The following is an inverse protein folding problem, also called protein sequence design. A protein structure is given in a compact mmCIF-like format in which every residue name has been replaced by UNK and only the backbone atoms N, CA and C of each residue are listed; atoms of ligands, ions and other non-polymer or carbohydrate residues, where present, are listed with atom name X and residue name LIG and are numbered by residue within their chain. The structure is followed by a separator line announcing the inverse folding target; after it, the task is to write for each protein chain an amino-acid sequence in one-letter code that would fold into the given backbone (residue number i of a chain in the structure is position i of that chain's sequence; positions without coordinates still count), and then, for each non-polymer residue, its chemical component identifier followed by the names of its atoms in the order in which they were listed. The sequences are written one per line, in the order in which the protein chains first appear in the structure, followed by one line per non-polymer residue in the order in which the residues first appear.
data_IF_431252543240
#
_entry.id   IF_431252543240
#
_cell.length_a   1.000
_cell.length_b   1.000
_cell.length_c   1.000
_cell.angle_alpha   90.00
_cell.angle_beta   90.00
_cell.angle_gamma   90.00
#
_symmetry.space_group_name_H-M   'P 1'
#
loop_
_entity.id
_entity.type
_entity.pdbx_description
1 polymer ?
#
# COMPACT_ATOMS: atom_id res chain seq x y z
N UNK A 1 -10.67 -1.99 -1.90
CA UNK A 1 -10.11 -1.78 -3.27
C UNK A 1 -11.62 -1.24 -4.44
N UNK A 2 -12.91 -1.54 -4.30
CA UNK A 2 -14.17 -0.79 -4.66
C UNK A 2 -14.22 0.69 -4.12
N UNK A 3 -13.63 1.73 -3.04
CA UNK A 3 -13.86 2.97 -3.22
C UNK A 3 -13.00 3.56 -4.04
N UNK A 4 -12.08 2.47 -4.39
CA UNK A 4 -10.78 3.28 -5.79
C UNK A 4 -11.63 2.86 -7.17
N UNK A 5 -12.42 2.02 -7.51
CA UNK A 5 -13.10 1.58 -8.61
C UNK A 5 -14.36 2.24 -9.07
N UNK A 6 -15.43 2.93 -7.82
CA UNK A 6 -16.10 3.73 -7.71
C UNK A 6 -15.47 5.25 -7.82
N UNK A 7 -14.75 5.56 -7.63
CA UNK A 7 -14.13 6.78 -8.04
C UNK A 7 -13.67 7.09 -9.46
N UNK A 8 -12.91 6.20 -9.45
CA UNK A 8 -12.50 6.03 -11.34
C UNK A 8 -13.58 5.62 -12.00
N UNK A 9 -14.48 4.79 -12.09
CA UNK A 9 -15.53 5.15 -13.22
C UNK A 9 -16.06 6.02 -13.57
N UNK A 10 -16.32 7.14 -12.55
CA UNK A 10 -17.22 8.07 -13.36
C UNK A 10 -16.31 9.01 -13.47
N UNK A 11 -15.01 8.95 -12.86
CA UNK A 11 -14.01 9.88 -13.60
C UNK A 11 -13.59 9.46 -15.25
N UNK A 12 -13.44 8.02 -15.52
CA UNK A 12 -13.01 7.54 -16.69
C UNK A 12 -14.65 7.89 -18.11
N UNK A 13 -15.93 7.72 -17.20
CA UNK A 13 -16.89 8.47 -18.11
C UNK A 13 -16.69 9.74 -18.23
N UNK A 14 -16.53 10.30 -17.53
CA UNK A 14 -16.78 11.97 -17.43
C UNK A 14 -15.62 12.55 -18.14
N UNK A 15 -13.93 12.06 -18.17
CA UNK A 15 -13.33 12.24 -19.16
C UNK A 15 -13.49 11.79 -20.67
N UNK A 16 -14.08 10.16 -21.22
CA UNK A 16 -14.78 9.88 -21.94
C UNK A 16 -15.23 10.65 -22.80
N UNK A 17 -16.32 10.93 -22.13
CA UNK A 17 -17.54 12.19 -22.67
C UNK A 17 -16.41 13.43 -22.93
N UNK A 18 -16.25 14.35 -22.39
CA UNK A 18 -15.48 15.74 -22.22
C UNK A 18 -14.06 15.24 -23.63
N UNK A 19 -13.59 13.74 -24.29
CA UNK A 19 -12.87 14.12 -25.10
C UNK A 19 -14.00 13.91 -26.61
N UNK A 20 -15.15 12.93 -26.47
CA UNK A 20 -15.99 12.78 -27.37
C UNK A 20 -16.64 14.36 -27.85
N UNK A 21 -16.75 14.97 -26.58
CA UNK A 21 -17.18 16.35 -26.94
C UNK A 21 -16.12 17.04 -27.86
N UNK A 22 -14.85 17.31 -27.52
CA UNK A 22 -14.07 17.97 -27.61
C UNK A 22 -13.54 17.31 -29.37
N UNK A 23 -13.92 15.94 -30.01
CA UNK A 23 -13.60 15.32 -30.87
C UNK A 23 -14.62 16.10 -31.63
N UNK A 24 -15.47 16.13 -31.42
CA UNK A 24 -16.92 16.73 -31.88
C UNK A 24 -17.03 18.15 -32.69
N UNK A 25 -16.37 18.84 -31.40
CA UNK A 25 -16.04 20.55 -31.66
C UNK A 25 -15.18 20.35 -32.74
N UNK A 26 -13.76 19.97 -32.64
CA UNK A 26 -12.44 19.98 -33.66
C UNK A 26 -12.98 19.35 -34.85
N UNK A 27 -14.30 18.17 -34.97
CA UNK A 27 -14.74 17.58 -36.64
C UNK A 27 -15.10 19.25 -37.25
N UNK A 28 -16.31 19.37 -36.19
CA UNK A 28 -17.30 20.44 -36.91
C UNK A 28 -16.27 21.96 -37.54
N UNK A 29 -15.05 22.20 -36.32
CA UNK A 29 -14.11 23.02 -37.21
C UNK A 29 -13.45 22.94 -37.90
N UNK A 30 -12.57 21.51 -38.42
CA UNK A 30 -12.82 21.15 -39.40
C UNK A 30 -13.43 21.26 -40.95
N UNK A 31 -14.52 20.43 -40.67
CA UNK A 31 -15.65 20.55 -41.43
C UNK A 31 -16.10 22.19 -42.11
N UNK A 32 -16.18 23.05 -41.43
CA UNK A 32 -16.58 24.34 -41.68
C UNK A 32 -14.93 24.72 -42.41
N UNK A 33 -13.56 24.62 -42.38
CA UNK A 33 -12.80 24.94 -42.76
C UNK A 33 -12.56 24.51 -44.33
N UNK A 34 -12.69 22.77 -44.39
CA UNK A 34 -13.20 22.47 -45.41
C UNK A 34 -13.93 23.02 -46.34
N UNK A 35 -15.40 23.27 -46.13
CA UNK A 35 -16.38 24.49 -46.63
C UNK A 35 -15.86 25.55 -47.13
N UNK A 36 -15.05 26.04 -46.40
CA UNK A 36 -14.69 27.54 -46.56
C UNK A 36 -13.03 27.03 -47.86
N UNK A 37 -12.37 26.43 -47.71
CA UNK A 37 -11.58 25.90 -49.27
C UNK A 37 -12.74 25.53 -50.11
N UNK A 38 -13.54 24.75 -49.83
CA UNK A 38 -14.17 24.60 -51.52
C UNK A 38 -15.40 25.39 -52.12
N UNK A 39 -15.09 26.57 -51.39
CA UNK A 39 -15.82 27.99 -51.67
C UNK A 39 -14.45 28.58 -52.53
N UNK A 40 -13.51 28.27 -52.40
CA UNK A 40 -12.07 29.20 -53.20
C UNK A 40 -12.47 28.79 -54.58
N UNK A 41 -13.24 29.22 -55.34
CA UNK A 41 -13.13 28.71 -56.39
C UNK A 41 -11.53 28.89 -57.68
N UNK A 42 -11.21 28.23 -58.14
CA UNK A 42 -9.90 28.64 -58.72
C UNK A 42 -9.80 30.01 -60.15
N UNK A 43 -9.94 30.94 -59.84
CA UNK A 43 -10.47 32.35 -61.25
C UNK A 43 -9.90 31.49 -62.46
N UNK A 44 -10.46 30.63 -63.22
CA UNK A 44 -9.93 30.79 -65.08
C UNK A 44 -9.21 31.86 -65.27
N UNK A 45 -9.44 32.59 -65.21
CA UNK A 45 -8.71 33.59 -65.92
C UNK A 45 -7.35 34.05 -65.87
N UNK A 46 -6.59 33.37 -64.44
CA UNK A 46 -5.18 33.13 -64.27
C UNK A 46 -4.87 32.34 -64.66
N UNK A 47 -5.62 31.41 -64.57
CA UNK A 47 -4.59 29.79 -65.90
C UNK A 47 -4.60 30.74 -67.27
N UNK A 48 -5.88 31.32 -67.62
CA UNK A 48 -5.41 31.77 -69.25
C UNK A 48 -4.54 32.78 -69.41
N UNK A 49 -4.33 33.71 -68.39
CA UNK A 49 -3.52 34.69 -68.52
C UNK A 49 -2.11 34.11 -68.69
N UNK A 50 -1.86 33.16 -67.62
CA UNK A 50 -0.66 32.51 -67.67
C UNK A 50 -0.47 31.88 -69.27
N UNK A 51 -1.26 30.83 -69.21
CA UNK A 51 -1.39 29.92 -70.81
C UNK A 51 -1.10 30.80 -71.98
N UNK A 52 -1.88 32.25 -71.96
CA UNK A 52 -1.33 33.75 -73.08
C UNK A 52 -0.29 33.80 -72.88
N UNK A 53 0.49 34.10 -72.31
CA UNK A 53 1.95 34.66 -72.01
C UNK A 53 2.82 33.85 -71.98
N UNK A 54 2.48 32.44 -71.90
CA UNK A 54 3.59 31.22 -72.14
C UNK A 54 3.80 30.68 -73.60
N UNK A 55 2.53 31.30 -74.54
CA UNK A 55 2.57 31.12 -75.77
C UNK A 55 3.04 32.21 -76.54
N UNK A 56 3.02 33.15 -75.82
CA UNK A 56 3.88 34.44 -76.62
C UNK A 56 5.16 34.71 -77.25
N UNK A 57 6.58 33.29 -76.44
CA UNK A 57 7.14 33.33 -75.98
C UNK A 57 8.57 32.56 -76.58
N UNK A 58 7.79 31.42 -76.97
CA UNK A 58 8.50 30.52 -78.16
C UNK A 58 9.66 31.23 -79.01
N UNK A 59 10.43 31.85 -78.89
CA UNK A 59 12.06 31.82 -79.44
C UNK A 59 12.61 32.83 -78.62
N UNK A 60 13.58 32.02 -78.49
CA UNK A 60 15.53 32.93 -78.50
C UNK A 60 15.55 33.43 -77.82
N UNK A 61 16.68 33.23 -76.89
CA UNK A 61 17.83 34.59 -75.78
C UNK A 61 17.06 35.40 -74.78
N UNK A 62 16.95 34.70 -73.30
CA UNK A 62 17.63 35.20 -72.31
C UNK A 62 17.45 33.84 -70.97
N UNK A 63 18.75 33.91 -70.31
CA UNK A 63 18.06 33.19 -69.06
C UNK A 63 17.71 34.40 -68.23
N UNK A 64 18.16 35.71 -68.20
CA UNK A 64 17.88 36.10 -67.46
C UNK A 64 16.01 36.81 -67.56
N UNK A 65 15.41 36.85 -68.78
CA UNK A 65 14.23 37.03 -68.83
C UNK A 65 13.38 35.56 -68.29
N UNK A 66 13.73 34.16 -68.60
CA UNK A 66 13.22 32.99 -68.22
C UNK A 66 13.46 32.74 -66.32
N UNK A 67 14.37 33.32 -66.09
CA UNK A 67 14.68 33.46 -64.73
C UNK A 67 13.89 34.68 -63.80
N UNK A 68 13.44 36.05 -64.49
CA UNK A 68 12.89 36.94 -64.10
C UNK A 68 11.15 36.41 -64.33
N UNK A 69 11.10 35.71 -65.54
CA UNK A 69 9.16 35.46 -65.48
C UNK A 69 8.81 33.92 -65.02
N UNK A 70 10.20 32.89 -64.17
CA UNK A 70 9.97 31.75 -63.25
C UNK A 70 9.58 32.66 -62.22
N UNK A 71 10.42 34.10 -61.42
CA UNK A 71 10.36 34.72 -60.37
C UNK A 71 9.13 34.93 -60.52
N UNK A 72 8.40 35.56 -61.38
CA UNK A 72 6.85 36.22 -61.75
C UNK A 72 5.82 35.47 -61.09
N UNK A 73 6.16 34.24 -61.69
CA UNK A 73 5.10 33.08 -61.50
C UNK A 73 5.36 32.77 -60.41
N UNK A 74 6.44 32.22 -60.00
CA UNK A 74 6.55 32.09 -58.38
C UNK A 74 6.19 33.03 -57.26
N UNK A 75 5.93 34.63 -57.99
CA UNK A 75 5.54 35.80 -57.17
C UNK A 75 3.80 35.39 -57.20
N UNK A 76 3.54 35.38 -58.49
CA UNK A 76 1.82 34.85 -58.32
C UNK A 76 0.96 33.80 -57.58
N UNK A 77 1.66 32.75 -57.83
CA UNK A 77 1.73 31.68 -57.02
C UNK A 77 2.00 31.51 -55.08
N UNK A 78 2.62 32.34 -55.38
CA UNK A 78 2.93 33.15 -53.99
C UNK A 78 2.20 33.55 -53.33
N UNK A 79 1.87 35.08 -54.18
CA UNK A 79 0.04 35.52 -53.79
C UNK A 79 -1.10 35.45 -53.67
N UNK A 80 -1.39 33.88 -54.60
CA UNK A 80 -2.48 33.50 -54.63
C UNK A 80 -2.27 32.25 -53.14
N UNK A 81 -0.78 31.63 -53.19
CA UNK A 81 -0.93 30.62 -51.71
C UNK A 81 -1.29 31.85 -50.32
N UNK A 82 -0.80 33.05 -50.54
CA UNK A 82 -1.27 33.82 -49.14
C UNK A 82 -2.41 34.01 -48.25
N UNK A 83 -3.38 33.55 -49.08
CA UNK A 83 -4.76 33.32 -48.25
C UNK A 83 -4.85 32.24 -48.66
N UNK A 84 -4.28 31.13 -48.59
CA UNK A 84 -5.09 29.78 -48.40
C UNK A 84 -3.68 29.26 -47.43
N UNK A 85 -2.66 29.71 -47.21
CA UNK A 85 -1.59 29.85 -45.77
C UNK A 85 -2.49 29.95 -44.51
N UNK A 86 -3.46 30.91 -44.22
CA UNK A 86 -3.80 30.77 -42.72
C UNK A 86 -4.77 29.85 -42.84
N UNK A 87 -5.49 29.34 -43.76
CA UNK A 87 -6.25 28.26 -43.71
C UNK A 87 -6.03 26.62 -43.54
N UNK A 88 -4.77 26.07 -44.12
CA UNK A 88 -3.72 25.64 -43.89
C UNK A 88 -3.34 25.82 -42.58
N UNK A 89 -2.25 26.07 -42.17
CA UNK A 89 -2.20 26.75 -40.67
C UNK A 89 -3.59 26.52 -39.93
N UNK A 90 -4.58 26.75 -39.75
CA UNK A 90 -5.70 26.68 -39.30
C UNK A 90 -5.97 25.09 -38.93
N UNK A 91 -5.82 24.69 -40.35
CA UNK A 91 -6.15 22.63 -40.25
C UNK A 91 -5.06 22.10 -39.33
N UNK A 92 -3.90 22.81 -39.71
CA UNK A 92 -2.78 22.29 -38.68
C UNK A 92 -2.76 22.46 -37.23
N UNK A 93 -2.97 23.10 -36.79
CA UNK A 93 -3.69 23.63 -35.59
C UNK A 93 -4.98 22.97 -34.86
N UNK A 94 -5.58 22.36 -35.54
CA UNK A 94 -7.01 21.46 -35.41
C UNK A 94 -6.32 20.23 -35.67
N UNK A 95 -5.86 19.45 -36.51
CA UNK A 95 -5.03 18.15 -36.66
C UNK A 95 -4.18 17.37 -35.31
N UNK A 96 -3.86 18.90 -35.03
CA UNK A 96 -3.02 18.50 -33.82
C UNK A 96 -3.55 18.56 -32.58
N UNK A 97 -5.04 18.61 -31.67
CA UNK A 97 -5.58 18.77 -30.69
C UNK A 97 -6.38 16.95 -30.92
N UNK A 98 -6.73 16.97 -32.11
CA UNK A 98 -7.40 15.55 -32.71
C UNK A 98 -6.40 14.22 -32.43
N UNK A 99 -5.23 14.26 -33.03
CA UNK A 99 -3.92 13.53 -32.74
C UNK A 99 -4.12 13.16 -31.20
N UNK A 100 -3.64 14.84 -30.31
CA UNK A 100 -3.84 14.37 -28.77
C UNK A 100 -4.92 13.82 -28.37
N UNK A 101 -5.76 14.21 -28.54
CA UNK A 101 -7.44 13.41 -28.37
C UNK A 101 -7.63 12.23 -28.50
N UNK A 102 -7.39 11.75 -29.35
CA UNK A 102 -7.28 10.00 -30.34
C UNK A 102 -6.45 9.29 -28.85
N UNK A 103 -5.02 9.91 -29.09
CA UNK A 103 -4.24 9.39 -27.63
C UNK A 103 -4.55 8.87 -26.32
N UNK A 104 -5.67 10.05 -26.11
CA UNK A 104 -6.00 10.07 -24.83
C UNK A 104 -7.19 8.69 -24.82
N UNK A 105 -7.96 9.03 -25.39
CA UNK A 105 -8.84 7.58 -25.85
C UNK A 105 -8.71 6.66 -26.01
N UNK A 106 -7.53 6.08 -26.37
CA UNK A 106 -6.82 4.96 -26.36
C UNK A 106 -5.77 4.58 -25.34
N UNK A 107 -5.54 5.17 -24.69
CA UNK A 107 -5.39 5.34 -22.94
C UNK A 107 -6.33 4.94 -21.86
N UNK A 108 -7.23 5.61 -22.01
CA UNK A 108 -8.89 5.29 -21.29
C UNK A 108 -9.08 4.05 -21.89
N UNK A 109 -9.09 3.53 -23.37
CA UNK A 109 -9.42 2.10 -23.74
C UNK A 109 -9.00 1.31 -22.50
N UNK A 110 -7.32 1.17 -22.71
CA UNK A 110 -6.53 0.23 -21.88
C UNK A 110 -6.53 0.30 -20.75
N UNK A 111 -6.87 1.74 -19.96
CA UNK A 111 -7.33 1.70 -18.42
C UNK A 111 -8.20 0.65 -18.19
N UNK A 112 -9.46 1.07 -19.03
CA UNK A 112 -10.83 0.45 -18.91
C UNK A 112 -10.54 -1.33 -18.99
N UNK A 113 -9.83 -1.82 -20.28
CA UNK A 113 -9.45 -3.22 -20.61
C UNK A 113 -8.90 -4.03 -19.76
N UNK A 114 -7.85 -3.09 -19.18
CA UNK A 114 -7.13 -3.75 -17.46
C UNK A 114 -8.28 -3.99 -15.89
N UNK A 115 -8.66 -2.79 -16.18
CA UNK A 115 -9.77 -2.69 -14.88
C UNK A 115 -10.78 -4.07 -15.44
N UNK A 116 -11.40 -4.02 -16.53
CA UNK A 116 -12.48 -5.64 -16.51
C UNK A 116 -11.42 -6.79 -16.38
N UNK A 117 -10.57 -6.55 -16.95
CA UNK A 117 -9.72 -7.70 -16.49
C UNK A 117 -9.40 -7.90 -14.73
N UNK A 118 -9.51 -7.18 -14.12
CA UNK A 118 -8.95 -7.66 -13.10
C UNK A 118 -10.32 -7.73 -12.03
N UNK A 119 -11.47 -6.87 -12.54
CA UNK A 119 -12.74 -7.31 -12.09
C UNK A 119 -12.81 -8.77 -12.41
N UNK A 120 -12.78 -9.17 -13.13
CA UNK A 120 -13.11 -10.58 -13.60
C UNK A 120 -12.56 -11.79 -13.08
N UNK A 121 -11.04 -11.37 -12.41
CA UNK A 121 -10.02 -12.17 -12.01
C UNK A 121 -10.70 -12.27 -10.57
N UNK A 122 -10.88 -11.01 -9.87
CA UNK A 122 -11.81 -10.79 -8.69
C UNK A 122 -12.85 -11.41 -8.37
N UNK A 123 -13.43 -11.36 -9.52
CA UNK A 123 -15.07 -12.07 -9.61
C UNK A 123 -15.19 -13.72 -9.71
N UNK A 124 -13.84 -14.06 -10.42
CA UNK A 124 -13.52 -15.55 -10.19
C UNK A 124 -13.13 -16.34 -8.91
N UNK A 125 -12.26 -15.06 -8.13
CA UNK A 125 -12.14 -15.91 -6.76
C UNK A 125 -12.89 -15.47 -6.07
N UNK A 126 -13.83 -14.36 -5.83
CA UNK A 126 -15.51 -14.46 -5.05
C UNK A 126 -16.50 -15.60 -5.31
N UNK A 127 -16.43 -16.59 -6.52
CA UNK A 127 -17.45 -17.04 -7.14
C UNK A 127 -17.04 -18.55 -6.20
N UNK A 128 -15.31 -18.81 -6.58
CA UNK A 128 -14.95 -19.87 -5.88
C UNK A 128 -14.63 -20.19 -4.25
N UNK A 129 -15.01 -18.68 -3.66
CA UNK A 129 -15.19 -18.32 -1.97
C UNK A 129 -16.79 -19.00 -1.65
N UNK A 130 -17.28 -18.35 -2.68
CA UNK A 130 -19.42 -18.89 -2.05
C UNK A 130 -19.87 -20.14 -2.60
N UNK A 131 -18.88 -20.95 -3.50
CA UNK A 131 -19.11 -22.44 -4.11
C UNK A 131 -20.01 -23.11 -2.69
N UNK A 132 -20.85 -23.32 -3.18
CA UNK A 132 -22.18 -24.12 -2.43
C UNK A 132 -21.29 -25.16 -1.57
N UNK A 133 -21.12 -25.90 -2.40
CA UNK A 133 -20.06 -27.13 -1.39
C UNK A 133 -18.67 -26.38 -0.79
N UNK A 134 -18.74 -27.36 0.35
CA UNK A 134 -18.10 -26.98 1.57
C UNK A 134 -16.42 -26.72 1.71
N UNK A 135 -16.22 -28.25 1.11
CA UNK A 135 -14.67 -28.32 0.33
C UNK A 135 -14.33 -27.61 -0.42
N UNK A 136 -14.89 -27.35 -1.31
CA UNK A 136 -14.56 -26.27 -2.77
C UNK A 136 -14.17 -24.86 -2.42
N UNK A 137 -15.45 -23.98 -1.02
CA UNK A 137 -15.05 -23.25 -0.22
C UNK A 137 -13.63 -23.40 0.56
N UNK A 138 -13.29 -24.49 1.54
CA UNK A 138 -12.12 -24.43 2.20
C UNK A 138 -10.93 -24.48 1.15
N UNK A 139 -10.86 -25.42 -0.10
CA UNK A 139 -9.93 -25.15 -0.99
C UNK A 139 -9.57 -23.98 -1.63
N UNK A 140 -10.76 -23.27 -2.32
CA UNK A 140 -10.69 -22.30 -2.69
C UNK A 140 -9.37 -20.91 -1.42
N UNK A 141 -10.79 -21.13 -0.13
CA UNK A 141 -9.76 -20.48 1.04
C UNK A 141 -8.27 -20.85 1.70
N UNK A 142 -7.97 -22.19 1.34
CA UNK A 142 -6.92 -22.28 1.61
C UNK A 142 -5.62 -21.98 0.83
N UNK A 143 -6.35 -21.53 -0.53
CA UNK A 143 -5.27 -21.55 -1.83
C UNK A 143 -5.08 -19.94 -1.11
N UNK A 144 -5.30 -19.06 -0.81
CA UNK A 144 -4.97 -17.20 0.23
C UNK A 144 -4.22 -18.05 1.17
N UNK A 145 -3.21 -18.10 1.58
CA UNK A 145 -2.37 -18.80 2.17
C UNK A 145 -1.97 -17.25 3.05
N UNK A 146 -2.53 -16.71 4.42
CA UNK A 146 -2.43 -15.60 5.05
C UNK A 146 -1.09 -15.64 5.85
N UNK A 147 -0.38 -16.77 6.57
CA UNK A 147 0.25 -17.15 6.99
C UNK A 147 1.70 -17.08 6.66
N UNK A 148 1.88 -17.53 5.16
CA UNK A 148 3.09 -17.24 4.57
C UNK A 148 3.83 -15.63 4.44
N UNK A 149 2.87 -14.53 4.16
CA UNK A 149 3.30 -13.58 4.05
C UNK A 149 3.20 -12.45 5.60
N UNK A 150 2.50 -13.28 6.64
CA UNK A 150 2.73 -12.79 7.93
C UNK A 150 4.16 -13.17 8.48
N UNK A 151 4.70 -14.21 8.29
CA UNK A 151 5.69 -14.85 8.64
C UNK A 151 6.76 -14.27 7.55
N UNK A 152 6.78 -14.10 6.47
CA UNK A 152 7.82 -13.15 5.93
C UNK A 152 7.78 -11.91 6.48
N UNK A 153 6.55 -10.61 6.83
CA UNK A 153 6.53 -10.09 7.46
C UNK A 153 7.23 -10.03 8.68
N UNK A 154 7.30 -10.85 9.34
CA UNK A 154 7.47 -10.94 10.78
C UNK A 154 9.71 -11.54 10.86
N UNK A 155 9.42 -12.14 10.10
CA UNK A 155 11.01 -12.13 9.80
C UNK A 155 11.60 -10.40 9.00
N UNK A 156 11.53 -10.24 8.01
CA UNK A 156 11.21 -8.70 7.85
C UNK A 156 11.49 -7.53 8.80
N UNK A 157 10.91 -7.97 9.47
CA UNK A 157 9.90 -6.98 11.09
C UNK A 157 11.11 -7.79 12.27
N UNK A 158 12.09 -8.82 12.49
CA UNK A 158 12.83 -9.04 13.31
C UNK A 158 14.10 -8.52 12.55
N UNK A 159 14.53 -8.48 11.53
CA UNK A 159 15.74 -7.38 10.91
C UNK A 159 15.68 -6.02 11.03
N UNK A 160 14.42 -5.68 10.65
CA UNK A 160 14.49 -3.94 11.37
C UNK A 160 14.45 -3.87 12.54
N UNK A 161 14.13 -4.96 14.20
CA UNK A 161 14.04 -4.82 15.01
C UNK A 161 15.29 -4.57 15.50
N UNK A 162 16.02 -5.19 15.04
CA UNK A 162 18.11 -5.30 15.03
C UNK A 162 18.19 -4.21 14.67
N UNK A 163 18.17 -2.94 13.59
CA UNK A 163 18.20 -2.13 13.00
C UNK A 163 17.80 -0.51 13.90
N UNK A 164 16.74 -1.18 14.98
CA UNK A 164 16.07 -0.08 16.02
C UNK A 164 17.19 0.03 17.39
N UNK A 165 17.66 -1.72 17.27
CA UNK A 165 18.34 -1.82 18.51
C UNK A 165 19.78 -1.35 18.28
N UNK A 166 20.02 -1.34 17.43
CA UNK A 166 21.57 -0.34 16.97
C UNK A 166 21.51 1.02 17.17
N UNK A 167 20.27 1.54 16.58
CA UNK A 167 20.08 3.08 16.73
C UNK A 167 20.40 3.40 18.06
N UNK A 168 19.58 2.73 19.33
CA UNK A 168 19.36 2.47 20.70
C UNK A 168 20.97 2.95 21.38
N UNK A 169 21.66 2.09 20.98
CA UNK A 169 23.09 2.13 21.30
C UNK A 169 23.91 3.17 20.36
N UNK A 170 24.06 3.66 19.35
CA UNK A 170 24.44 4.69 18.68
C UNK A 170 24.16 6.38 19.18
N UNK A 171 22.85 6.52 20.03
CA UNK A 171 21.79 7.20 20.70
C UNK A 171 22.40 7.66 21.97
N UNK A 172 22.63 6.65 22.83
CA UNK A 172 22.25 6.55 24.37
C UNK A 172 23.65 6.80 24.44
N UNK A 173 24.76 6.67 24.09
CA UNK A 173 26.51 7.07 24.79
C UNK A 173 26.35 8.64 24.75
N UNK A 174 26.09 9.15 23.87
CA UNK A 174 26.26 10.51 23.47
C UNK A 174 25.35 11.57 24.35
N UNK A 175 24.35 10.84 24.24
CA UNK A 175 23.10 11.55 25.07
C UNK A 175 23.32 11.39 27.01
N UNK A 176 24.08 10.49 27.42
CA UNK A 176 24.62 10.33 28.67
C UNK A 176 25.02 11.21 28.96
N UNK A 177 26.46 11.51 28.05
CA UNK A 177 27.11 13.24 28.07
C UNK A 177 26.74 14.51 28.47
N UNK A 178 25.53 14.63 27.29
CA UNK A 178 24.45 15.96 27.21
C UNK A 178 23.99 16.32 28.63
N UNK A 179 23.55 14.92 28.85
CA UNK A 179 22.20 14.90 29.54
C UNK A 179 22.41 14.73 31.70
N UNK A 180 23.58 13.72 31.37
CA UNK A 180 24.16 13.80 32.32
C UNK A 180 23.61 11.92 32.80
N UNK A 181 24.66 11.07 32.93
CA UNK A 181 24.25 10.04 33.20
C UNK A 181 23.95 9.14 34.85
N UNK A 182 23.88 10.54 35.95
CA UNK A 182 23.44 10.44 37.11
C UNK A 182 22.68 10.15 37.34
N UNK A 183 21.68 11.25 36.29
CA UNK A 183 20.09 11.05 36.77
C UNK A 183 19.30 10.17 36.21
N UNK A 184 18.38 9.72 37.13
CA UNK A 184 17.13 8.65 36.86
C UNK A 184 16.16 9.08 36.65
N UNK A 185 15.03 9.16 36.09
CA UNK A 185 13.91 8.98 36.40
C UNK A 185 12.62 7.72 36.33
N UNK A 186 12.32 7.47 37.29
CA UNK A 186 11.65 6.28 37.75
C UNK A 186 12.33 5.39 37.68
N UNK A 187 13.85 5.56 37.73
CA UNK A 187 14.79 4.08 37.93
C UNK A 187 15.17 3.96 36.48
N UNK A 188 15.53 4.50 35.66
CA UNK A 188 15.70 3.82 34.32
C UNK A 188 16.71 5.37 34.03
N UNK A 189 18.04 5.00 34.18
CA UNK A 189 18.73 5.76 33.41
C UNK A 189 18.38 7.14 32.52
N UNK A 190 18.31 8.43 32.73
CA UNK A 190 17.90 9.12 31.62
C UNK A 190 17.97 9.32 30.29
N UNK A 191 19.82 8.69 30.07
CA UNK A 191 19.88 8.54 28.56
C UNK A 191 19.06 8.01 27.55
N UNK A 192 19.00 6.23 28.45
CA UNK A 192 18.25 5.28 28.24
C UNK A 192 16.60 6.10 27.41
N UNK A 193 16.17 6.82 28.75
CA UNK A 193 14.43 7.26 28.39
C UNK A 193 14.50 8.21 27.01
N UNK A 194 15.93 8.62 26.96
CA UNK A 194 15.76 9.72 26.11
C UNK A 194 16.07 9.08 24.84
N UNK A 195 16.79 8.09 24.34
CA UNK A 195 16.87 7.52 23.07
C UNK A 195 16.11 6.51 23.13
N UNK A 196 15.48 6.05 24.08
CA UNK A 196 14.03 5.62 23.78
C UNK A 196 12.49 6.51 22.91
N UNK A 197 12.68 7.75 23.69
CA UNK A 197 11.51 8.85 23.37
C UNK A 197 12.31 8.93 21.82
N UNK A 198 13.11 9.17 21.45
CA UNK A 198 13.44 9.57 19.82
C UNK A 198 13.34 9.12 19.20
N UNK A 199 13.92 7.62 19.22
CA UNK A 199 13.28 6.00 18.63
C UNK A 199 11.81 5.80 18.22
N UNK A 200 10.85 6.52 19.19
CA UNK A 200 9.79 6.16 19.39
C UNK A 200 9.00 7.41 18.30
N UNK A 201 9.79 8.51 18.72
CA UNK A 201 8.88 9.79 17.71
C UNK A 201 9.47 9.52 16.88
N UNK A 202 10.53 9.27 15.77
CA UNK A 202 10.86 8.63 14.65
C UNK A 202 10.43 7.32 13.93
N UNK A 203 9.71 6.30 14.95
CA UNK A 203 8.78 5.26 14.43
C UNK A 203 7.33 5.93 14.44
N UNK A 204 6.51 6.83 15.46
CA UNK A 204 5.88 7.56 14.39
C UNK A 204 5.73 8.60 13.19
N UNK A 205 7.10 9.64 13.00
CA UNK A 205 7.20 10.12 12.15
C UNK A 205 7.22 8.92 11.06
N UNK A 206 7.90 7.89 10.85
CA UNK A 206 8.06 6.83 10.05
C UNK A 206 6.39 6.31 9.35
N UNK A 207 5.76 5.93 10.53
CA UNK A 207 4.25 5.70 10.32
C UNK A 207 3.49 6.24 9.52
N UNK A 208 3.43 7.63 9.88
CA UNK A 208 2.88 8.67 9.01
C UNK A 208 3.05 8.76 7.90
N UNK A 209 4.81 9.06 7.48
CA UNK A 209 5.29 9.26 6.37
C UNK A 209 4.88 8.18 5.16
N UNK A 210 5.06 6.94 5.53
CA UNK A 210 4.03 5.85 5.35
C UNK A 210 2.53 5.81 5.09
N UNK A 211 2.03 6.24 5.30
CA UNK A 211 0.45 6.43 5.61
C UNK A 211 0.35 7.37 4.57
N UNK A 212 0.89 8.72 4.68
CA UNK A 212 0.57 9.80 4.01
C UNK A 212 1.48 10.16 2.41
N UNK A 213 2.54 9.13 2.52
CA UNK A 213 2.90 8.62 0.80
C UNK A 213 1.49 7.83 0.21
N UNK A 214 0.85 6.80 1.07
CA UNK A 214 -0.18 6.01 0.35
C UNK A 214 0.29 4.50 0.18
N UNK A 215 1.72 4.38 0.70
CA UNK A 215 2.67 2.87 0.90
C UNK A 215 1.51 2.05 2.11
N UNK A 216 1.60 2.56 2.93
CA UNK A 216 0.70 2.11 3.94
C UNK A 216 -0.79 2.49 4.53
N UNK A 217 -1.39 1.82 5.17
CA UNK A 217 -2.73 2.44 5.46
C UNK A 217 -3.42 2.01 6.92
N UNK A 218 -2.61 2.29 7.73
CA UNK A 218 -2.31 2.16 9.13
C UNK A 218 -3.34 2.95 10.10
N UNK A 219 -3.29 3.89 9.31
CA UNK A 219 -3.32 5.38 10.34
C UNK A 219 -4.67 6.44 9.53
N UNK A 220 -5.30 5.61 8.62
CA UNK A 220 -5.95 6.41 7.71
C UNK A 220 -5.99 7.52 7.15
N UNK A 221 -4.59 7.96 7.11
CA UNK A 221 -4.06 9.87 6.97
C UNK A 221 -4.40 9.45 5.14
N UNK A 222 -3.69 8.42 4.74
CA UNK A 222 -4.33 8.24 3.53
C UNK A 222 -5.16 8.50 2.25
N UNK A 223 -6.65 8.30 3.36
CA UNK A 223 -7.73 8.83 3.03
C UNK A 223 -8.15 10.55 3.25
N UNK A 224 -7.33 11.38 3.54
CA UNK A 224 -7.32 12.55 3.71
C UNK A 224 -7.66 13.53 2.21
N UNK A 225 -8.57 14.65 2.90
CA UNK A 225 -7.91 15.42 1.30
C UNK A 225 -6.73 15.66 0.71
N UNK A 226 -6.28 16.30 -0.58
CA UNK A 226 -4.79 16.24 -0.83
C UNK A 226 -4.19 17.51 -0.44
N UNK A 227 -4.48 18.58 0.16
CA UNK A 227 -3.69 19.33 1.02
C UNK A 227 -3.10 19.17 2.57
N UNK A 228 -4.01 18.76 3.42
CA UNK A 228 -3.26 18.04 4.42
C UNK A 228 -2.66 16.79 4.71
N UNK A 229 -2.99 16.02 3.35
CA UNK A 229 -1.92 14.90 3.02
C UNK A 229 -0.69 15.42 2.67
N UNK A 230 -0.75 16.19 2.01
CA UNK A 230 0.90 16.89 1.40
C UNK A 230 1.72 17.72 2.56
N UNK A 231 1.16 18.38 3.44
CA UNK A 231 1.19 18.92 4.49
C UNK A 231 2.10 17.83 5.36
N UNK A 232 1.10 17.21 5.83
CA UNK A 232 1.67 15.87 6.73
C UNK A 232 3.07 15.37 6.04
N UNK A 233 2.78 14.64 4.83
CA UNK A 233 3.72 14.06 3.98
C UNK A 233 5.32 14.81 4.29
N UNK A 234 5.37 16.32 4.00
CA UNK A 234 6.10 17.04 3.79
C UNK A 234 6.83 17.61 5.39
N UNK A 235 5.93 17.58 6.29
CA UNK A 235 6.40 17.71 7.84
C UNK A 235 7.26 16.54 8.35
N UNK A 236 6.53 15.38 7.52
CA UNK A 236 7.37 14.23 8.35
C UNK A 236 8.24 13.28 7.68
N UNK A 237 8.80 13.78 6.16
CA UNK A 237 10.36 14.23 5.72
C UNK A 237 10.98 15.36 5.92
N UNK A 238 10.65 16.26 6.68
CA UNK A 238 11.47 17.34 6.89
C UNK A 238 11.81 16.77 8.88
N UNK A 239 10.94 16.64 8.95
CA UNK A 239 10.94 15.64 11.02
C UNK A 239 12.32 14.43 10.71
N UNK A 240 11.93 13.60 9.79
CA UNK A 240 13.02 12.55 9.73
C UNK A 240 14.52 13.29 8.88
N UNK A 241 14.13 14.04 8.00
CA UNK A 241 15.44 14.51 8.09
C UNK A 241 15.99 15.68 8.94
N UNK A 242 15.38 16.01 9.84
CA UNK A 242 16.08 16.90 10.68
C UNK A 242 16.92 15.87 11.75
N UNK A 243 15.94 14.81 12.16
CA UNK A 243 16.51 13.93 13.08
C UNK A 243 17.64 12.73 12.56
N UNK A 244 17.40 12.44 11.43
CA UNK A 244 18.81 11.77 10.77
C UNK A 244 20.07 12.51 10.50
N UNK A 245 19.69 14.20 10.47
CA UNK A 245 21.13 15.40 10.88
C UNK A 245 21.48 15.50 12.31
N UNK A 246 20.48 15.32 13.27
CA UNK A 246 20.59 15.40 14.35
C UNK A 246 21.50 13.95 15.02
N UNK A 247 21.22 13.01 14.93
CA UNK A 247 21.51 11.57 14.32
C UNK A 247 23.09 11.67 14.17
N UNK A 248 23.49 11.91 12.78
CA UNK A 248 24.57 12.33 12.48
C UNK A 248 25.62 12.91 13.21
N UNK A 249 25.38 14.03 13.67
CA UNK A 249 25.84 14.67 15.05
C UNK A 249 26.64 13.83 15.33
N UNK A 250 25.48 13.64 16.61
CA UNK A 250 25.62 12.51 17.86
C UNK A 250 26.78 11.27 17.66
N UNK A 251 26.64 10.87 16.22
CA UNK A 251 27.61 9.47 16.20
C UNK A 251 29.28 10.16 15.90
N UNK A 252 29.32 11.43 15.32
CA UNK A 252 30.49 12.05 15.61
C UNK A 252 31.06 12.49 16.75
N UNK A 253 30.38 12.54 17.83
CA UNK A 253 30.68 12.99 18.86
C UNK A 253 30.71 11.44 19.64
N UNK A 254 30.18 10.49 19.67
CA UNK A 254 30.01 9.13 20.13
C UNK A 254 31.87 8.58 19.88
N UNK A 255 32.02 8.68 18.44
CA UNK A 255 32.93 8.51 17.65
C UNK A 255 34.71 9.05 18.82
N UNK A 256 34.13 10.05 19.42
CA UNK A 256 35.05 11.01 19.79
C UNK A 256 35.38 11.00 21.32
N UNK A 257 33.91 10.15 21.58
CA UNK A 257 34.20 9.87 23.34
C UNK A 257 35.14 8.22 23.19
N UNK A 258 34.53 7.60 22.70
CA UNK A 258 35.07 6.25 22.69
C UNK A 258 36.96 6.53 22.15
N UNK A 259 37.12 7.29 21.47
CA UNK A 259 38.66 7.55 20.80
C UNK A 259 39.35 7.94 22.89
N UNK A 260 38.54 8.99 23.54
CA UNK A 260 38.96 9.73 24.35
C UNK A 260 39.01 8.76 25.71
N UNK A 261 38.01 7.61 25.92
CA UNK A 261 37.78 6.52 26.52
C UNK A 261 39.18 5.19 26.70
N UNK A 262 39.36 5.29 25.05
CA UNK A 262 40.70 4.55 25.00
C UNK A 262 42.03 5.06 25.04
N UNK A 263 42.33 6.22 24.96
CA UNK A 263 43.49 6.91 25.67
C UNK A 263 43.56 6.51 26.85
N UNK A 264 42.59 7.58 27.84
CA UNK A 264 42.51 7.65 29.29
C UNK A 264 42.90 6.09 29.94
N UNK A 265 42.08 4.91 29.71
CA UNK A 265 42.06 3.48 29.65
C UNK A 265 43.84 3.19 29.53
N UNK A 266 44.68 3.17 28.61
CA UNK A 266 45.85 3.08 27.93
C UNK A 266 46.67 3.53 28.82
N UNK A 267 46.80 5.18 29.60
CA UNK A 267 47.33 5.61 30.51
C UNK A 267 47.05 4.88 31.56
N UNK A 268 46.02 4.60 31.74
CA UNK A 268 45.70 4.28 33.38
C UNK A 268 45.85 2.47 33.20
N UNK A 269 46.31 2.26 32.45
CA UNK A 269 46.99 0.71 32.50
C UNK A 269 48.72 0.56 32.11
N UNK A 270 48.80 2.35 32.15
CA UNK A 270 50.42 2.12 32.45
C UNK A 270 50.92 1.90 31.54
N UNK A 271 50.67 1.49 29.97
CA UNK A 271 51.48 1.63 28.76
C UNK A 271 51.43 2.96 28.38
N UNK A 272 53.33 2.85 28.53
CA UNK A 272 53.49 4.50 28.54
C UNK A 272 53.20 5.20 26.64
N UNK A 273 53.07 5.93 26.96
CA UNK A 273 52.69 6.67 25.10
C UNK A 273 53.73 6.15 24.24
N UNK A 274 53.37 5.13 23.68
CA UNK A 274 54.21 5.15 22.25
C UNK A 274 52.94 6.10 21.23
N UNK A 275 53.71 6.94 21.05
CA UNK A 275 53.12 7.47 19.89
C UNK A 275 52.00 7.14 18.87
N UNK A 276 50.73 6.96 19.42
CA UNK A 276 49.91 6.30 18.19
C UNK A 276 49.88 7.52 17.24
N UNK A 277 49.81 7.60 15.98
CA UNK A 277 50.13 8.57 14.98
C UNK A 277 48.93 9.54 14.73
N UNK A 278 48.98 10.47 14.86
CA UNK A 278 47.68 11.50 14.49
C UNK A 278 47.16 10.61 13.62
N UNK A 279 45.77 10.37 14.08
CA UNK A 279 44.92 10.47 13.18
C UNK A 279 44.14 11.95 13.46
N UNK A 280 44.09 12.60 13.20
CA UNK A 280 43.68 13.65 12.97
C UNK A 280 42.82 13.76 11.48
N UNK A 281 42.25 12.80 10.97
CA UNK A 281 41.49 12.49 9.96
C UNK A 281 40.64 11.70 10.21
N UNK A 282 39.42 11.91 9.98
CA UNK A 282 37.99 11.66 9.55
C UNK A 282 38.33 10.33 9.79
N UNK A 283 37.74 9.29 10.55
CA UNK A 283 38.52 7.91 10.65
C UNK A 283 37.29 7.25 9.53
N UNK A 284 37.51 6.23 9.15
CA UNK A 284 36.46 5.47 8.16
C UNK A 284 35.92 5.14 8.85
N UNK A 285 35.94 4.26 10.32
CA UNK A 285 34.90 4.37 11.31
C UNK A 285 33.87 5.26 11.79
N UNK A 286 34.30 6.50 11.86
CA UNK A 286 33.59 7.77 11.73
C UNK A 286 32.60 8.09 10.57
N UNK A 287 33.06 7.76 9.48
CA UNK A 287 32.18 8.19 7.81
C UNK A 287 31.14 6.85 8.38
N UNK A 288 31.55 5.71 8.23
CA UNK A 288 30.51 4.47 8.50
C UNK A 288 29.15 4.77 9.33
N UNK A 289 30.02 5.16 10.72
CA UNK A 289 28.41 5.23 11.61
C UNK A 289 27.98 6.73 11.45
N UNK A 290 28.23 7.80 10.97
CA UNK A 290 27.18 8.38 10.27
C UNK A 290 26.69 8.36 9.25
N UNK A 291 27.28 7.60 8.21
CA UNK A 291 26.34 7.22 7.49
C UNK A 291 25.16 6.23 7.43
N UNK A 292 25.34 5.42 9.11
CA UNK A 292 24.70 4.45 9.44
C UNK A 292 22.97 5.35 9.87
N UNK A 293 24.17 6.33 10.86
CA UNK A 293 22.91 6.79 11.62
C UNK A 293 22.24 7.85 11.09
N UNK A 294 22.22 8.11 9.84
CA UNK A 294 21.67 9.04 9.14
C UNK A 294 20.32 7.87 8.00
N UNK A 295 21.23 6.42 7.91
CA UNK A 295 19.85 5.98 7.25
C UNK A 295 18.92 5.13 8.24
N UNK A 296 19.41 5.44 9.41
CA UNK A 296 18.40 4.20 10.41
C UNK A 296 17.01 4.73 10.49
N UNK A 297 16.74 6.16 10.51
CA UNK A 297 15.47 7.21 10.85
C UNK A 297 14.91 6.83 9.14
N UNK A 298 15.46 6.71 7.97
CA UNK A 298 14.56 6.47 7.32
C UNK A 298 14.68 4.65 6.94
N UNK A 299 15.30 3.72 7.51
CA UNK A 299 14.91 2.51 7.75
C UNK A 299 13.31 1.88 8.82
N UNK A 300 14.03 3.11 9.60
CA UNK A 300 12.33 2.93 10.42
C UNK A 300 11.12 2.87 9.95
N UNK A 301 11.46 4.09 9.13
CA UNK A 301 10.25 4.28 8.43
C UNK A 301 10.00 3.16 7.18
N UNK A 302 10.70 2.52 6.76
CA UNK A 302 10.53 2.14 5.48
C UNK A 302 9.84 0.79 6.25
N UNK A 303 10.31 0.09 7.50
CA UNK A 303 10.04 -0.94 8.62
C UNK A 303 8.69 -0.59 8.67
N UNK A 304 7.33 0.75 8.50
CA UNK A 304 6.33 0.58 8.56
C UNK A 304 5.11 -0.58 7.07
N UNK A 305 6.06 -0.69 6.64
CA UNK A 305 5.61 -1.48 5.70
C UNK A 305 5.66 -3.03 5.65
N UNK A 306 6.07 -3.64 6.29
CA UNK A 306 6.28 -4.89 7.11
C UNK A 306 5.18 -5.24 8.58
N UNK A 307 5.61 -3.96 9.10
CA UNK A 307 4.40 -3.81 10.58
C UNK A 307 3.30 -3.98 9.50
N UNK A 308 2.39 -3.09 8.63
CA UNK A 308 1.27 -3.08 8.08
C UNK A 308 0.53 -4.67 7.90
N UNK A 309 1.57 -5.30 7.31
CA UNK A 309 1.31 -6.59 7.18
C UNK A 309 0.96 -7.36 8.21
N UNK A 310 1.94 -6.84 9.51
CA UNK A 310 2.22 -7.86 10.49
C UNK A 310 0.71 -7.73 11.16
N UNK A 311 0.27 -6.34 11.40
CA UNK A 311 -0.62 -5.89 12.15
C UNK A 311 -2.00 -6.37 11.58
N UNK A 312 -2.19 -6.31 10.18
CA UNK A 312 -3.35 -7.10 9.84
C UNK A 312 -3.76 -8.51 9.41
N UNK A 313 -2.66 -9.12 9.62
CA UNK A 313 -3.14 -10.64 9.36
C UNK A 313 -2.93 -11.06 10.98
N UNK A 314 -2.36 -10.16 11.66
CA UNK A 314 -2.46 -10.63 12.94
C UNK A 314 -3.46 -10.50 13.76
N UNK A 315 -4.21 -9.21 13.49
CA UNK A 315 -5.54 -9.71 14.25
C UNK A 315 -7.09 -9.88 13.43
N UNK A 316 -6.51 -10.31 11.91
CA UNK A 316 -7.25 -11.47 11.57
C UNK A 316 -6.94 -13.10 12.54
N UNK A 317 -5.59 -13.19 12.60
CA UNK A 317 -5.24 -14.66 12.90
C UNK A 317 -5.99 -14.35 14.63
N UNK A 318 -5.72 -13.84 15.20
CA UNK A 318 -6.33 -13.85 16.49
C UNK A 318 -7.49 -13.70 16.68
N UNK A 319 -8.55 -12.90 15.88
CA UNK A 319 -9.64 -12.92 15.39
C UNK A 319 -10.51 -14.65 15.48
N UNK A 320 -9.71 -15.63 14.36
CA UNK A 320 -9.81 -16.97 13.65
C UNK A 320 -9.25 -18.05 15.09
N UNK A 321 -8.31 -17.71 15.97
CA UNK A 321 -7.65 -18.26 16.89
C UNK A 321 -8.80 -18.28 17.96
N UNK A 322 -9.71 -16.45 18.67
CA UNK A 322 -10.44 -16.47 19.26
C UNK A 322 -11.84 -17.18 18.76
N UNK A 323 -12.44 -17.10 17.69
CA UNK A 323 -13.76 -18.00 17.63
C UNK A 323 -13.12 -19.56 17.43
N UNK A 324 -12.32 -20.03 17.80
CA UNK A 324 -11.92 -21.28 17.37
C UNK A 324 -12.07 -22.04 19.01
N UNK A 325 -11.22 -20.86 20.18
CA UNK A 325 -11.37 -21.36 21.59
C UNK A 325 -12.63 -20.82 22.19
N UNK A 326 -13.21 -20.64 21.66
CA UNK A 326 -14.75 -20.16 22.28
C UNK A 326 -15.70 -21.47 21.05
N UNK A 327 -15.65 -22.06 20.23
CA UNK A 327 -16.39 -23.35 19.80
C UNK A 327 -15.59 -24.47 20.64
N UNK A 328 -14.47 -23.99 20.90
CA UNK A 328 -13.82 -25.25 22.12
C UNK A 328 -14.15 -25.65 23.28
N UNK A 329 -14.27 -24.10 23.88
CA UNK A 329 -14.88 -23.93 25.24
C UNK A 329 -16.58 -24.27 25.19
N UNK A 330 -16.99 -24.25 23.96
CA UNK A 330 -18.79 -24.28 24.04
C UNK A 330 -18.50 -25.90 24.41
N UNK A 331 -18.00 -27.07 23.23
CA UNK A 331 -17.79 -27.80 23.22
C UNK A 331 -17.45 -28.35 24.66
N UNK A 332 -16.50 -27.86 25.31
CA UNK A 332 -15.84 -28.29 26.77
C UNK A 332 -17.38 -28.12 27.81
N UNK A 333 -17.95 -27.26 27.76
CA UNK A 333 -19.35 -27.10 28.67
C UNK A 333 -20.58 -27.56 27.79
N UNK A 334 -20.49 -28.18 27.23
CA UNK A 334 -21.66 -29.41 26.43
C UNK A 334 -21.16 -30.50 26.65
N UNK A 335 -20.04 -31.06 26.76
CA UNK A 335 -19.26 -32.41 27.57
C UNK A 335 -19.62 -32.46 28.67
N UNK A 336 -19.03 -31.43 29.72
CA UNK A 336 -19.17 -31.43 31.01
C UNK A 336 -21.15 -31.64 31.39
N UNK A 337 -21.78 -30.63 30.81
CA UNK A 337 -23.03 -30.84 30.95
C UNK A 337 -24.11 -32.29 30.77
N UNK A 338 -23.23 -32.88 29.43
CA UNK A 338 -23.57 -34.01 29.27
C UNK A 338 -23.25 -35.18 30.78
N UNK A 339 -22.02 -35.12 30.85
CA UNK A 339 -21.35 -35.94 32.05
C UNK A 339 -22.39 -35.73 33.70
N UNK A 340 -22.85 -34.18 33.73
CA UNK A 340 -23.42 -33.42 35.21
C UNK A 340 -24.86 -34.43 35.00
N UNK A 341 -25.65 -34.40 33.43
CA UNK A 341 -27.01 -35.19 33.64
C UNK A 341 -26.87 -37.02 33.29
N UNK A 342 -25.61 -37.61 32.86
CA UNK A 342 -25.54 -38.52 33.31
C UNK A 342 -25.25 -39.24 34.93
N UNK A 343 -24.67 -38.64 35.49
CA UNK A 343 -24.35 -38.53 36.80
C UNK A 343 -25.37 -38.22 37.76
N UNK A 344 -26.14 -37.50 37.88
CA UNK A 344 -27.79 -36.67 38.04
C UNK A 344 -28.72 -37.80 38.27
N UNK A 345 -28.65 -38.34 36.89
CA UNK A 345 -29.38 -39.83 36.52
C UNK A 345 -28.87 -40.60 37.42
N UNK A 346 -27.42 -41.15 37.39
CA UNK A 346 -27.06 -42.27 37.99
C UNK A 346 -27.20 -42.45 39.56
N UNK A 347 -27.33 -41.21 39.90
CA UNK A 347 -27.79 -40.97 41.75
C UNK A 347 -28.99 -41.26 42.28
N UNK A 348 -29.94 -40.75 41.38
CA UNK A 348 -31.57 -41.19 41.06
C UNK A 348 -31.62 -42.48 41.01
N UNK A 349 -30.99 -43.05 40.34
CA UNK A 349 -31.07 -45.08 40.15
C UNK A 349 -30.86 -45.59 41.52
N UNK A 350 -28.97 -45.07 41.57
CA UNK A 350 -29.09 -45.64 42.98
C UNK A 350 -29.87 -45.32 44.36
N UNK A 351 -30.11 -43.98 44.44
CA UNK A 351 -31.35 -43.40 45.43
C UNK A 351 -32.40 -44.70 45.18
N UNK A 352 -33.13 -44.67 44.12
CA UNK A 352 -34.52 -45.56 43.78
C UNK A 352 -34.19 -46.74 44.05
N UNK A 353 -32.67 -47.50 43.97
CA UNK A 353 -32.31 -49.06 44.32
C UNK A 353 -32.03 -48.91 45.87
N UNK A 354 -31.91 -48.18 46.55
CA UNK A 354 -31.45 -48.20 48.21
C UNK A 354 -33.14 -47.66 49.01
N UNK A 355 -33.98 -47.56 48.16
CA UNK A 355 -35.22 -47.58 48.81
C UNK A 355 -36.03 -48.89 48.53
N UNK A 356 -35.94 -48.95 47.20
CA UNK A 356 -36.25 -50.51 46.66
C UNK A 356 -36.02 -52.21 47.55
N UNK A 357 -34.47 -52.34 47.62
CA UNK A 357 -34.16 -53.08 47.87
C UNK A 357 -34.62 -53.48 49.80
N UNK A 358 -34.51 -52.37 50.45
CA UNK A 358 -35.69 -53.50 51.73
C UNK A 358 -37.12 -53.71 51.84
N UNK A 359 -38.14 -52.77 50.77
CA UNK A 359 -38.72 -53.46 50.09
C UNK A 359 -39.20 -54.87 49.17
N UNK A 360 -37.83 -55.25 48.93
CA UNK A 360 -38.17 -56.68 48.11
C UNK A 360 -37.53 -57.07 49.15
N UNK A 361 -36.87 -57.06 50.28
CA UNK A 361 -37.05 -58.37 51.02
C UNK A 361 -37.61 -58.27 52.27
N UNK A 362 -38.52 -57.28 52.33
CA UNK A 362 -39.76 -57.33 52.58
C UNK A 362 -41.06 -58.31 52.32
N UNK A 363 -40.90 -58.16 51.20
CA UNK A 363 -41.58 -58.71 49.95
C UNK A 363 -41.67 -60.39 49.59
N UNK A 364 -40.21 -60.56 50.17
CA UNK A 364 -39.79 -61.62 49.52
C UNK A 364 -39.97 -62.80 50.98
N UNK A 365 -40.17 -62.02 52.15
CA UNK A 365 -40.17 -62.43 53.63
C UNK A 365 -42.23 -62.57 54.04
N UNK A 366 -42.61 -61.68 53.15
CA UNK A 366 -44.03 -61.80 53.08
C UNK A 366 -44.67 -62.91 52.57
N UNK A 367 -43.71 -63.43 51.35
CA UNK A 367 -44.44 -64.04 50.53
C UNK A 367 -43.99 -65.93 50.80
N UNK A 368 -42.61 -66.02 51.24
CA UNK A 368 -42.46 -67.19 52.18
C UNK A 368 -42.91 -67.24 53.50
N UNK A 369 -43.74 -66.33 54.20
CA UNK A 369 -44.57 -66.38 55.36
C UNK A 369 -46.22 -66.62 54.80
N UNK A 370 -46.60 -66.91 53.77
CA UNK A 370 -47.84 -67.21 52.88
C UNK A 370 -47.83 -68.74 52.48
N UNK A 371 -47.33 -69.86 53.11
CA UNK A 371 -48.10 -71.20 52.41
C UNK A 371 -49.45 -71.05 53.93
N UNK A 372 -50.54 -72.23 52.83
CA UNK A 372 -51.77 -72.22 53.66
C UNK A 372 -52.73 -71.17 54.14
N UNK A 373 -53.60 -70.52 53.55
CA UNK A 373 -55.03 -69.97 53.80
C UNK A 373 -55.80 -69.70 52.55
N UNK A 374 -55.74 -70.82 51.35
CA UNK A 374 -56.68 -70.84 50.05
C UNK A 374 -57.34 -72.51 49.94
N UNK A 375 -57.49 -73.05 51.32
CA UNK A 375 -58.16 -74.29 50.68
C UNK A 375 -59.26 -74.92 52.45
N UNK A 376 -60.33 -73.70 52.60
CA UNK A 376 -61.06 -73.88 53.54
C UNK A 376 -62.88 -73.03 53.10
N UNK A 377 -62.93 -72.90 51.78
CA UNK A 377 -64.10 -72.04 51.60
C UNK A 377 -64.66 -72.89 50.15
N UNK A 378 -64.59 -73.94 50.56
CA UNK A 378 -65.51 -75.37 49.61
C UNK A 378 -65.54 -76.59 49.59
N UNK A 379 -66.33 -76.26 51.21
CA UNK A 379 -67.56 -77.34 51.53
C UNK A 379 -68.31 -76.82 52.88
N UNK A 380 -69.69 -76.18 52.54
CA UNK A 380 -70.62 -75.79 52.89
C UNK A 380 -71.69 -75.08 52.70
#
# INVERSE_FOLDING_TARGET
QELKLEKRAPEIDRRASGIVDRLETSRAELDATIEAFRAVDLDEQTLQTVRARMDENSFSRSKSKLTSAVSDVRRAVKEELTPLRPQINALRSELKPMAENTARLRSISTELERSAKRINEDLVTFEACIHPDYEARRAAAQRQSILIPWLLALLVMSVALTGVFLNFFLIQRPMAEIVGDDLQVMGVDLPTAAALVVIFLEAVAGIVLMDAAGITRITLISTLPRLPKRILLYAAIAFLAAFSFFEAILAIQREVLIQIDQETTRMALGEGAEATQDSSGVSLTMIAQMVLAVLIPWLLAIAAIPLETVIQNFVFILRLVLHQVMIFLAFIFATLATILKALGLFVLRVYDLLIFLPLVIEGMVRRVRRPARRKAEGAA
#
